data_IF_340906885006
#
_entry.id   IF_340906885006
#
_cell.length_a   1.000
_cell.length_b   1.000
_cell.length_c   1.000
_cell.angle_alpha   90.00
_cell.angle_beta   90.00
_cell.angle_gamma   90.00
#
_symmetry.space_group_name_H-M   'P 1'
#
loop_
_entity.id
_entity.type
_entity.pdbx_description
1 polymer ?
#
# COMPACT_ATOMS: atom_id res chain seq x y z
N UNK A 1 7.42 21.28 10.06
CA UNK A 1 7.51 21.58 8.78
C UNK A 1 7.98 22.79 8.21
N UNK A 2 8.85 22.82 7.00
CA UNK A 2 9.40 23.91 6.43
C UNK A 2 8.99 24.02 4.51
N UNK A 3 10.26 24.11 4.24
CA UNK A 3 10.12 24.81 2.79
C UNK A 3 10.25 23.50 1.67
N UNK A 4 10.29 22.56 2.39
CA UNK A 4 10.37 21.34 1.68
C UNK A 4 9.62 20.28 2.51
N UNK A 5 8.29 20.53 3.06
CA UNK A 5 6.91 20.07 3.11
C UNK A 5 6.54 19.29 2.20
N UNK A 6 6.54 18.43 1.82
CA UNK A 6 5.41 17.41 0.53
C UNK A 6 4.26 18.52 0.22
N UNK A 7 4.46 18.89 -0.78
CA UNK A 7 2.97 19.45 -1.11
C UNK A 7 2.23 18.78 -1.50
N UNK A 8 2.02 17.40 -2.10
CA UNK A 8 1.70 16.38 -2.30
C UNK A 8 0.90 15.55 -1.16
N UNK A 9 1.77 15.69 -0.16
CA UNK A 9 1.25 15.06 1.29
C UNK A 9 -0.04 15.06 1.57
N UNK A 10 -0.97 15.76 1.32
CA UNK A 10 -2.43 16.18 1.42
C UNK A 10 -3.25 14.85 0.72
N UNK A 11 -2.62 14.97 -0.78
CA UNK A 11 -3.05 14.42 -2.02
C UNK A 11 -3.16 12.45 -1.78
N UNK A 12 -1.66 12.37 -1.17
CA UNK A 12 -0.65 10.89 -1.15
C UNK A 12 -2.17 10.37 -0.06
N UNK A 13 -1.80 11.32 1.57
CA UNK A 13 -3.16 10.93 2.25
C UNK A 13 -4.62 9.99 1.80
N UNK A 14 -5.16 11.16 0.75
CA UNK A 14 -6.09 10.83 -0.09
C UNK A 14 -6.29 9.50 -0.40
N UNK A 15 -5.38 9.35 -0.96
CA UNK A 15 -5.12 8.53 -2.57
C UNK A 15 -4.83 7.11 -1.97
N UNK A 16 -3.81 7.47 -0.59
CA UNK A 16 -3.63 6.48 0.22
C UNK A 16 -5.00 5.70 1.09
N UNK A 17 -6.06 6.62 1.83
CA UNK A 17 -7.17 6.41 2.44
C UNK A 17 -8.29 5.89 1.28
N UNK A 18 -8.24 6.09 0.60
CA UNK A 18 -9.12 5.39 -0.45
C UNK A 18 -9.36 4.11 -1.31
N UNK A 19 -7.70 4.34 -1.52
CA UNK A 19 -7.30 2.80 -2.11
C UNK A 19 -7.37 1.83 -1.28
N UNK A 20 -6.60 1.58 0.11
CA UNK A 20 -6.79 0.76 1.34
C UNK A 20 -8.30 0.62 1.77
N UNK A 21 -9.14 1.32 2.13
CA UNK A 21 -10.53 1.09 1.87
C UNK A 21 -11.18 0.48 0.79
N UNK A 22 -11.39 0.83 -0.21
CA UNK A 22 -11.87 0.18 -1.45
C UNK A 22 -11.49 -1.25 -1.95
N UNK A 23 -9.95 -1.67 -1.35
CA UNK A 23 -9.48 -2.87 -1.47
C UNK A 23 -10.01 -3.25 -0.40
N UNK A 24 -10.13 -3.43 1.27
CA UNK A 24 -10.50 -3.87 2.25
C UNK A 24 -11.91 -3.83 1.93
N UNK A 25 -12.90 -3.37 1.20
CA UNK A 25 -14.22 -3.49 1.28
C UNK A 25 -14.60 -4.37 0.50
N UNK A 26 -13.56 -4.30 -0.78
CA UNK A 26 -13.95 -5.49 -1.77
C UNK A 26 -13.58 -7.12 -1.60
N UNK A 27 -12.45 -7.12 -0.55
CA UNK A 27 -11.72 -8.14 -0.12
C UNK A 27 -11.61 -8.54 1.14
N UNK A 28 -12.76 -8.53 2.03
CA UNK A 28 -13.19 -8.73 3.49
C UNK A 28 -12.04 -9.83 3.75
N UNK A 29 -11.89 -10.46 3.45
CA UNK A 29 -10.94 -11.88 3.69
C UNK A 29 -10.06 -12.01 2.81
N UNK A 30 -9.04 -11.84 3.15
CA UNK A 30 -7.56 -11.57 2.73
C UNK A 30 -6.31 -12.05 3.20
N UNK A 31 -5.45 -12.48 3.13
CA UNK A 31 -4.25 -12.53 3.37
C UNK A 31 -2.73 -11.95 2.82
N UNK A 32 -1.84 -11.48 3.29
CA UNK A 32 -0.29 -10.82 3.22
C UNK A 32 0.59 -11.86 3.70
N UNK A 33 1.41 -12.56 2.57
CA UNK A 33 2.37 -13.20 2.95
C UNK A 33 3.88 -11.82 2.76
N UNK A 34 3.90 -11.13 4.10
CA UNK A 34 4.99 -9.98 4.06
C UNK A 34 6.24 -10.81 4.12
N UNK A 35 6.33 -12.42 4.29
CA UNK A 35 7.74 -13.11 4.45
C UNK A 35 8.15 -12.93 2.81
N UNK A 36 7.15 -12.95 1.78
CA UNK A 36 7.19 -13.48 0.50
C UNK A 36 7.53 -11.89 -0.40
N UNK A 37 7.56 -11.01 0.52
CA UNK A 37 7.77 -9.45 -0.03
C UNK A 37 9.02 -9.12 -1.00
N UNK A 38 8.92 -8.83 -1.89
CA UNK A 38 10.37 -8.49 -2.36
C UNK A 38 10.32 -6.88 -2.40
N UNK A 39 11.41 -5.97 -2.01
CA UNK A 39 11.70 -4.69 -1.71
C UNK A 39 12.28 -4.51 -3.36
N UNK A 40 11.82 -3.55 -3.93
CA UNK A 40 12.40 -2.75 -5.23
C UNK A 40 13.98 -2.30 -4.85
N UNK A 41 14.94 -2.74 -5.36
CA UNK A 41 16.36 -2.07 -4.68
C UNK A 41 16.59 -0.62 -4.91
N UNK A 42 17.66 -0.04 -4.65
CA UNK A 42 18.21 1.52 -4.68
C UNK A 42 17.80 2.35 -3.06
N UNK A 43 18.49 3.39 -3.09
CA UNK A 43 18.51 3.62 -1.93
C UNK A 43 17.51 4.83 -1.19
N UNK A 44 16.71 5.88 -2.40
CA UNK A 44 15.98 6.96 -2.32
C UNK A 44 14.32 6.30 -1.85
N UNK A 45 13.86 5.11 -1.68
CA UNK A 45 12.62 5.35 -1.80
C UNK A 45 12.48 3.66 -0.89
N UNK A 46 11.89 3.30 0.17
CA UNK A 46 11.60 1.97 0.34
C UNK A 46 10.14 2.21 0.10
N UNK A 47 10.10 0.85 -0.85
CA UNK A 47 8.61 0.14 -1.86
C UNK A 47 8.60 -1.15 -1.80
N UNK A 48 7.76 -2.37 -1.85
CA UNK A 48 7.50 -3.63 -2.42
C UNK A 48 8.17 -3.01 -3.84
N UNK A 49 8.34 -3.89 -4.31
CA UNK A 49 8.07 -4.34 -6.32
C UNK A 49 7.14 -5.22 -6.47
N UNK A 50 7.22 -6.15 -5.30
CA UNK A 50 6.24 -7.17 -5.34
C UNK A 50 5.64 -7.67 -3.63
N UNK A 51 4.67 -7.49 -3.32
CA UNK A 51 4.00 -8.43 -1.96
C UNK A 51 2.80 -9.13 -2.61
N UNK A 52 3.19 -10.51 -2.26
CA UNK A 52 1.81 -11.65 -2.18
C UNK A 52 0.24 -11.05 -1.56
N UNK A 53 -0.25 -11.00 -2.37
CA UNK A 53 -2.16 -10.72 -1.18
C UNK A 53 -3.22 -11.46 -2.30
N UNK A 54 -3.71 -12.48 -1.26
CA UNK A 54 -4.61 -13.40 -1.76
C UNK A 54 -5.70 -13.47 -0.80
N UNK A 55 -6.81 -13.45 -1.52
CA UNK A 55 -8.07 -12.97 -1.49
C UNK A 55 -8.84 -14.46 -0.96
N UNK A 56 -9.76 -14.28 0.02
CA UNK A 56 -10.71 -15.54 0.41
C UNK A 56 -11.62 -15.11 -0.90
N UNK A 57 -12.32 -16.71 -1.37
CA UNK A 57 -13.18 -17.16 -2.24
C UNK A 57 -14.93 -16.55 -1.25
N UNK A 58 -15.59 -15.54 -1.62
CA UNK A 58 -16.39 -15.21 -0.93
C UNK A 58 -18.15 -16.23 -1.13
N UNK A 59 -18.12 -16.47 -0.10
CA UNK A 59 -19.24 -17.86 -0.03
C UNK A 59 -20.68 -17.30 -1.21
#
# INVERSE_FOLDING_TARGET
YGPHHCLGAAAARLQGKVAVEQLLWRFPEFEVDAAGGRFAAGPFVRRYEYLPFRTGSRS
#
